data_IF_292391435067
#
_entry.id   IF_292391435067
#
_cell.length_a   1.000
_cell.length_b   1.000
_cell.length_c   1.000
_cell.angle_alpha   90.00
_cell.angle_beta   90.00
_cell.angle_gamma   90.00
#
_symmetry.space_group_name_H-M   'P 1'
#
loop_
_entity.id
_entity.type
_entity.pdbx_description
1 polymer ?
#
# COMPACT_ATOMS: atom_id res chain seq x y z
N UNK A 1 -1.35 37.56 -1.54
CA UNK A 1 -0.93 36.61 -0.71
C UNK A 1 0.37 35.84 -1.34
N UNK A 2 0.97 35.90 -0.42
CA UNK A 2 2.26 34.58 -0.67
C UNK A 2 1.91 33.52 0.15
N UNK A 3 1.48 32.16 -0.39
CA UNK A 3 1.92 30.75 -0.01
C UNK A 3 3.23 30.70 0.41
N UNK A 4 3.39 29.22 1.41
CA UNK A 4 4.58 29.31 2.35
C UNK A 4 3.98 27.83 2.62
N UNK A 5 5.49 26.61 3.00
CA UNK A 5 5.18 25.61 3.29
C UNK A 5 5.36 25.93 4.64
N UNK A 6 4.84 25.36 5.98
CA UNK A 6 5.63 25.00 7.10
C UNK A 6 5.94 23.58 7.66
N UNK A 7 6.79 23.12 8.09
CA UNK A 7 6.48 21.45 8.24
C UNK A 7 6.10 21.36 9.90
N UNK A 8 5.05 20.58 10.11
CA UNK A 8 4.99 20.59 11.62
C UNK A 8 4.72 18.97 11.79
N UNK A 9 4.66 18.41 12.74
CA UNK A 9 4.70 17.10 13.35
C UNK A 9 3.21 16.67 13.51
N UNK A 10 2.79 15.34 13.37
CA UNK A 10 1.47 14.70 13.39
C UNK A 10 1.69 13.18 13.76
N UNK A 11 0.71 13.00 14.89
CA UNK A 11 1.23 11.75 15.39
C UNK A 11 -0.32 11.06 14.35
N UNK A 12 0.29 9.59 13.76
CA UNK A 12 -0.23 8.90 12.85
C UNK A 12 -0.73 7.66 13.90
N UNK A 13 -1.22 6.87 13.63
CA UNK A 13 -2.13 5.19 13.98
C UNK A 13 -1.43 4.35 12.80
N UNK A 14 -0.95 3.83 13.62
CA UNK A 14 -0.72 2.33 12.99
C UNK A 14 -1.43 1.35 13.62
N UNK A 15 -1.49 -0.03 12.96
CA UNK A 15 -1.81 -1.05 13.20
C UNK A 15 -1.20 -2.27 12.90
N UNK A 16 -0.63 -3.39 13.64
CA UNK A 16 0.20 -4.69 13.68
C UNK A 16 -0.91 -5.58 14.25
N UNK A 17 -0.54 -7.20 13.19
CA UNK A 17 -1.20 -7.86 13.71
C UNK A 17 -0.36 -8.78 15.31
N UNK A 18 0.59 -8.44 15.58
CA UNK A 18 1.30 -8.97 16.81
C UNK A 18 2.37 -8.00 17.70
N UNK A 19 2.86 -7.82 18.67
CA UNK A 19 3.91 -7.04 19.31
C UNK A 19 4.91 -8.23 19.28
N UNK A 20 5.02 -9.52 19.09
CA UNK A 20 5.86 -10.50 19.07
C UNK A 20 6.60 -10.36 17.59
N UNK A 21 8.49 -10.14 17.40
CA UNK A 21 8.93 -10.56 16.15
C UNK A 21 10.31 -11.40 16.26
N UNK A 22 10.00 -12.19 17.14
CA UNK A 22 11.25 -12.98 17.42
C UNK A 22 11.49 -14.32 15.95
N UNK A 23 10.41 -14.48 15.86
CA UNK A 23 10.26 -15.73 14.07
C UNK A 23 9.66 -15.38 12.97
N UNK A 24 9.82 -14.04 12.84
CA UNK A 24 8.69 -13.20 11.77
C UNK A 24 9.55 -13.40 10.67
N UNK A 25 9.60 -13.97 9.53
CA UNK A 25 9.97 -14.44 8.18
C UNK A 25 9.56 -12.82 7.41
N UNK A 26 8.38 -12.78 6.88
CA UNK A 26 7.53 -11.90 5.91
C UNK A 26 6.98 -10.71 7.12
N UNK A 27 7.29 -9.36 6.49
CA UNK A 27 7.02 -8.43 6.85
C UNK A 27 5.91 -7.26 6.06
N UNK A 28 5.07 -7.31 5.89
CA UNK A 28 4.01 -6.53 5.42
C UNK A 28 3.31 -5.46 5.61
N UNK A 29 3.94 -4.10 4.62
CA UNK A 29 3.29 -2.95 5.17
C UNK A 29 2.15 -2.42 4.13
N UNK A 30 1.15 -2.34 4.55
CA UNK A 30 -0.39 -2.89 4.07
C UNK A 30 -0.98 -1.07 3.49
N UNK A 31 -0.90 -0.76 2.71
CA UNK A 31 -1.49 0.60 2.43
C UNK A 31 -2.83 0.29 2.12
N UNK A 32 -3.62 1.07 3.00
CA UNK A 32 -5.28 1.27 2.77
C UNK A 32 -5.70 1.99 1.31
N UNK A 33 -6.73 1.60 0.99
CA UNK A 33 -7.11 2.43 -0.16
C UNK A 33 -7.85 3.59 0.29
N UNK A 34 -8.61 4.53 -1.02
CA UNK A 34 -8.39 5.92 -0.39
C UNK A 34 -10.60 5.88 0.74
N UNK A 35 -10.87 6.52 1.50
CA UNK A 35 -11.77 6.52 2.42
C UNK A 35 -11.81 5.89 3.51
N UNK A 36 -10.40 4.61 3.41
CA UNK A 36 -10.94 3.19 4.17
C UNK A 36 -10.12 4.00 5.67
N UNK A 37 -10.24 3.16 6.67
CA UNK A 37 -9.67 3.29 7.89
C UNK A 37 -8.60 2.02 8.20
N UNK A 38 -6.88 2.50 8.25
CA UNK A 38 -6.26 1.31 8.82
C UNK A 38 -7.38 0.11 9.83
N UNK A 39 -7.95 0.69 10.66
CA UNK A 39 -8.80 0.09 12.00
C UNK A 39 -9.17 -1.13 11.34
N UNK A 40 -10.20 -0.84 10.19
CA UNK A 40 -11.12 -1.92 9.65
C UNK A 40 -10.18 -2.62 8.34
N UNK A 41 -9.19 -1.99 7.74
CA UNK A 41 -8.57 -2.42 6.44
C UNK A 41 -7.43 -3.78 6.99
N UNK A 42 -6.76 -3.51 8.52
CA UNK A 42 -6.04 -4.23 9.07
C UNK A 42 -6.89 -5.68 9.45
N UNK A 43 -8.19 -5.67 9.54
CA UNK A 43 -8.77 -6.91 9.96
C UNK A 43 -8.96 -8.03 8.64
N UNK A 44 -8.88 -7.43 7.28
CA UNK A 44 -8.51 -8.22 6.13
C UNK A 44 -7.16 -9.25 6.09
N UNK A 45 -6.41 -9.13 7.34
CA UNK A 45 -4.99 -9.18 7.58
C UNK A 45 -5.04 -10.83 8.74
N UNK A 46 -6.25 -10.87 9.54
CA UNK A 46 -6.39 -12.14 10.48
C UNK A 46 -5.78 -13.34 10.16
N UNK A 47 -6.35 -13.55 8.37
CA UNK A 47 -5.60 -14.88 7.88
C UNK A 47 -4.24 -15.36 7.64
N UNK A 48 -3.58 -14.11 8.05
CA UNK A 48 -1.91 -14.59 7.95
C UNK A 48 -1.35 -14.99 9.38
N UNK A 49 -0.56 -15.70 9.31
CA UNK A 49 0.31 -16.39 10.56
C UNK A 49 0.68 -15.67 11.02
N UNK A 50 0.78 -15.05 12.24
CA UNK A 50 0.93 -14.01 12.94
C UNK A 50 2.38 -14.49 13.41
N UNK A 51 3.25 -15.48 13.76
CA UNK A 51 4.17 -16.00 13.78
C UNK A 51 5.20 -15.84 13.46
N UNK A 52 4.97 -15.65 11.84
CA UNK A 52 6.15 -15.90 10.96
C UNK A 52 5.98 -14.60 9.79
N UNK A 53 4.14 -13.93 9.98
CA UNK A 53 3.99 -12.59 9.53
C UNK A 53 3.67 -11.35 10.19
N UNK A 54 4.47 -10.44 10.18
CA UNK A 54 3.95 -8.98 10.65
C UNK A 54 3.71 -8.43 9.49
N UNK A 55 2.33 -8.13 10.60
CA UNK A 55 1.22 -7.03 9.42
C UNK A 55 1.71 -5.83 10.02
N UNK A 56 2.19 -4.74 9.22
CA UNK A 56 1.84 -3.51 9.60
C UNK A 56 0.93 -2.54 8.73
N UNK A 57 0.02 -2.04 9.49
CA UNK A 57 -1.35 -1.25 8.96
C UNK A 57 -1.09 -0.39 9.18
N UNK A 58 0.04 1.20 8.15
CA UNK A 58 -0.07 2.35 8.37
C UNK A 58 -1.27 3.69 7.80
N UNK A 59 -1.96 4.22 8.60
CA UNK A 59 -3.31 5.06 8.35
C UNK A 59 -2.76 5.86 7.67
N UNK A 60 -3.64 6.63 6.80
CA UNK A 60 -3.33 8.00 6.08
C UNK A 60 -3.33 8.69 7.23
N UNK A 61 -2.53 9.92 6.48
CA UNK A 61 -2.44 10.86 7.55
C UNK A 61 -3.71 12.12 7.44
N UNK A 62 -4.12 12.64 6.00
CA UNK A 62 -5.74 12.84 5.82
C UNK A 62 -6.55 12.25 6.27
N UNK A 63 -7.82 12.27 7.56
CA UNK A 63 -8.95 12.05 7.83
C UNK A 63 -9.65 13.24 7.68
N UNK A 64 -10.64 12.46 7.02
CA UNK A 64 -12.28 13.70 6.58
C UNK A 64 -13.69 12.49 6.60
N UNK A 65 -14.84 13.11 7.00
CA UNK A 65 -15.65 12.39 6.89
C UNK A 65 -16.24 12.66 5.56
N UNK A 66 -16.45 10.84 4.86
CA UNK A 66 -17.08 10.51 4.06
C UNK A 66 -18.56 11.20 3.38
N UNK A 67 -19.48 11.60 4.09
CA UNK A 67 -20.37 12.29 3.92
C UNK A 67 -21.18 13.60 4.23
N UNK A 68 -19.82 14.09 4.31
CA UNK A 68 -19.75 15.56 4.43
C UNK A 68 -19.87 15.71 5.95
N UNK A 69 -19.99 17.27 6.61
CA UNK A 69 -20.68 17.38 7.59
C UNK A 69 -21.99 17.82 7.82
N UNK A 70 -22.27 17.83 9.40
CA UNK A 70 -23.82 17.52 9.33
C UNK A 70 -24.85 16.74 9.18
N UNK A 71 -24.24 15.29 8.38
CA UNK A 71 -25.40 14.40 8.83
C UNK A 71 -25.12 13.85 10.16
N UNK A 72 -26.04 12.93 10.80
CA UNK A 72 -26.10 11.86 11.50
C UNK A 72 -24.92 10.98 11.77
N UNK A 73 -25.04 10.06 10.59
CA UNK A 73 -24.28 9.15 10.37
C UNK A 73 -22.64 9.67 9.74
N UNK A 74 -22.53 10.49 10.57
CA UNK A 74 -20.54 10.63 10.19
C UNK A 74 -19.14 9.56 10.22
N UNK A 75 -19.44 9.02 8.89
CA UNK A 75 -18.32 7.89 8.61
C UNK A 75 -17.38 8.60 8.12
N UNK A 76 -15.96 8.11 8.91
CA UNK A 76 -14.71 8.82 8.34
C UNK A 76 -13.94 8.00 7.69
N UNK A 77 -13.14 8.22 6.85
CA UNK A 77 -12.13 7.73 6.01
C UNK A 77 -10.85 8.67 5.94
N UNK A 78 -9.90 8.06 5.88
CA UNK A 78 -8.96 8.73 5.08
C UNK A 78 -8.25 8.33 4.28
N UNK A 79 -7.00 9.39 3.39
CA UNK A 79 -6.61 9.41 2.42
C UNK A 79 -5.01 9.86 2.06
N UNK A 80 -3.98 9.15 1.36
CA UNK A 80 -2.74 9.39 1.21
C UNK A 80 -2.09 10.69 0.75
N UNK A 81 -3.23 11.10 -0.31
CA UNK A 81 -2.86 12.56 -1.43
C UNK A 81 -4.21 12.92 -1.85
N UNK A 82 -4.73 13.85 -1.84
CA UNK A 82 -5.82 14.57 -3.05
C UNK A 82 -4.98 15.36 -3.96
N UNK A 83 -5.73 16.05 -4.94
CA UNK A 83 -5.16 17.10 -6.14
C UNK A 83 -4.51 17.91 -6.04
N UNK A 84 -5.02 18.62 -4.51
CA UNK A 84 -4.79 19.76 -3.78
C UNK A 84 -3.32 19.68 -3.40
N UNK A 85 -1.98 20.23 -3.36
CA UNK A 85 -0.60 20.26 -3.06
C UNK A 85 -0.38 18.77 -3.20
N UNK A 86 -0.43 18.22 -4.06
CA UNK A 86 -0.56 16.62 -4.28
C UNK A 86 0.66 16.45 -3.96
N UNK A 87 2.11 17.08 -4.48
CA UNK A 87 3.56 16.88 -4.22
C UNK A 87 3.87 16.95 -2.78
N UNK A 88 3.63 17.94 -2.26
CA UNK A 88 3.78 18.03 -0.65
C UNK A 88 2.99 16.77 0.09
N UNK A 89 1.73 16.33 -0.13
CA UNK A 89 1.52 15.15 0.13
C UNK A 89 2.12 14.04 0.33
N UNK A 90 2.64 13.55 -0.89
CA UNK A 90 3.62 12.47 -1.56
C UNK A 90 4.65 12.41 -0.53
N UNK A 91 5.22 13.17 -0.45
CA UNK A 91 6.59 13.83 0.37
C UNK A 91 6.34 13.61 1.79
N UNK A 92 5.89 14.28 2.46
CA UNK A 92 5.06 13.83 3.70
C UNK A 92 4.63 11.76 3.82
N UNK A 93 3.80 11.34 3.30
CA UNK A 93 3.47 10.38 3.16
C UNK A 93 4.73 9.45 3.43
N UNK A 94 5.86 9.32 1.97
CA UNK A 94 7.01 8.30 2.16
C UNK A 94 7.95 9.09 3.15
N UNK A 95 8.16 10.01 3.29
CA UNK A 95 8.70 10.31 4.79
C UNK A 95 8.00 9.50 6.08
N UNK A 96 6.92 9.45 6.25
CA UNK A 96 6.16 8.85 7.08
C UNK A 96 6.42 7.48 7.09
N UNK A 97 6.39 6.75 5.96
CA UNK A 97 6.69 5.57 5.57
C UNK A 97 8.29 4.94 5.80
N UNK A 98 9.16 5.76 5.58
CA UNK A 98 10.10 5.47 6.01
C UNK A 98 10.22 5.66 7.68
N UNK A 99 10.18 6.61 7.84
CA UNK A 99 10.06 6.60 9.56
C UNK A 99 9.72 5.26 10.27
N UNK A 100 8.15 4.89 9.36
CA UNK A 100 8.06 3.69 10.53
C UNK A 100 8.58 2.63 9.82
N UNK A 101 9.52 2.47 8.71
CA UNK A 101 10.38 1.29 8.56
C UNK A 101 11.36 1.16 9.46
N UNK A 102 11.91 2.29 9.40
CA UNK A 102 12.86 2.43 10.74
C UNK A 102 12.81 2.04 12.18
N UNK A 103 11.67 2.29 12.77
CA UNK A 103 11.21 2.18 13.79
C UNK A 103 10.71 0.64 13.95
N UNK A 104 10.35 -0.27 13.05
CA UNK A 104 10.66 -1.49 13.18
C UNK A 104 11.62 -2.43 12.50
N UNK A 105 12.25 -2.32 11.82
CA UNK A 105 13.49 -2.91 11.05
C UNK A 105 14.90 -2.85 12.35
N UNK A 106 15.33 -2.06 12.92
CA UNK A 106 16.24 -2.39 14.51
C UNK A 106 15.43 -3.74 15.57
N UNK A 107 14.29 -3.72 15.42
CA UNK A 107 13.52 -4.66 16.36
C UNK A 107 13.37 -5.96 15.76
N UNK A 108 13.56 -6.24 14.12
CA UNK A 108 13.34 -7.41 13.42
C UNK A 108 14.38 -8.53 13.43
N UNK A 109 14.56 -9.60 13.03
CA UNK A 109 15.07 -10.53 12.58
C UNK A 109 16.01 -10.31 11.66
N UNK A 110 17.45 -10.41 11.83
CA UNK A 110 17.76 -10.39 10.19
C UNK A 110 17.32 -11.03 9.27
N UNK A 111 17.48 -10.49 7.91
CA UNK A 111 16.82 -11.43 6.68
C UNK A 111 15.31 -11.90 6.29
N UNK A 112 14.52 -10.47 7.55
CA UNK A 112 13.15 -10.62 6.89
C UNK A 112 12.90 -9.77 5.58
N UNK A 113 12.02 -10.95 5.16
CA UNK A 113 11.72 -10.60 3.45
C UNK A 113 10.32 -9.34 3.85
N UNK A 114 10.74 -8.36 2.89
CA UNK A 114 9.41 -6.96 2.70
C UNK A 114 8.54 -7.26 1.75
N UNK A 115 7.26 -6.89 2.16
CA UNK A 115 6.31 -7.43 1.09
C UNK A 115 5.45 -6.04 1.42
N UNK A 116 5.67 -5.01 0.44
CA UNK A 116 4.99 -3.76 0.08
C UNK A 116 3.83 -4.30 -0.26
N UNK A 117 2.61 -3.78 0.21
CA UNK A 117 1.03 -4.19 -0.42
C UNK A 117 0.53 -2.79 -0.50
N UNK A 118 -0.28 -2.78 -1.44
CA UNK A 118 -1.16 -1.46 -1.55
C UNK A 118 -2.75 -1.83 -2.43
N UNK A 119 -3.77 -1.50 -1.65
CA UNK A 119 -4.74 -1.54 -2.25
C UNK A 119 -5.44 -0.47 -2.88
N UNK A 120 -5.78 -0.37 -3.99
CA UNK A 120 -6.50 0.77 -4.71
C UNK A 120 -5.46 2.02 -4.72
N UNK A 121 -5.82 3.02 -4.07
CA UNK A 121 -4.83 3.75 -4.02
C UNK A 121 -3.77 4.02 -3.06
N UNK A 122 -3.53 3.14 -2.02
CA UNK A 122 -2.40 2.30 -1.37
C UNK A 122 -1.66 1.97 -2.68
N UNK A 123 -2.28 1.44 -3.74
CA UNK A 123 -1.15 0.68 -4.48
C UNK A 123 0.01 2.04 -5.24
N UNK A 124 -0.81 2.92 -5.73
CA UNK A 124 0.27 3.96 -5.75
C UNK A 124 0.86 4.65 -4.81
N UNK A 125 0.49 4.67 -3.68
CA UNK A 125 1.29 5.16 -2.56
C UNK A 125 2.44 3.96 -2.51
N UNK A 126 2.49 3.07 -2.49
CA UNK A 126 3.48 1.55 -2.35
C UNK A 126 4.06 1.74 -3.64
N UNK A 127 3.94 2.29 -4.85
CA UNK A 127 4.79 2.53 -5.85
C UNK A 127 5.67 3.76 -6.02
N UNK A 128 5.14 5.04 -5.39
CA UNK A 128 5.97 6.51 -4.63
C UNK A 128 7.18 5.80 -3.93
N UNK A 129 6.35 5.39 -2.47
CA UNK A 129 7.66 4.87 -1.60
C UNK A 129 8.45 3.94 -2.34
N UNK A 130 8.16 3.11 -2.80
CA UNK A 130 9.44 2.67 -3.65
C UNK A 130 10.31 3.47 -4.14
N UNK A 131 10.02 4.22 -5.22
CA UNK A 131 10.58 5.15 -6.07
C UNK A 131 11.39 6.03 -4.97
N UNK A 132 10.41 7.04 -4.21
CA UNK A 132 11.15 7.79 -3.27
C UNK A 132 11.86 7.43 -1.76
N UNK A 133 11.28 6.62 -1.88
CA UNK A 133 11.77 5.94 0.07
C UNK A 133 12.77 5.42 0.06
N UNK A 134 13.28 4.82 1.15
CA UNK A 134 14.31 4.22 1.31
C UNK A 134 13.94 2.43 1.60
N UNK A 135 12.12 2.25 1.16
CA UNK A 135 12.32 0.75 0.85
C UNK A 135 13.02 -0.09 -0.26
N UNK A 136 13.44 -0.98 0.10
CA UNK A 136 13.75 -2.07 -1.00
C UNK A 136 12.45 -3.45 -0.66
N UNK A 137 11.72 -3.38 -1.20
CA UNK A 137 10.91 -4.98 -1.37
C UNK A 137 11.33 -6.30 -1.91
N UNK A 138 11.48 -7.29 -0.90
CA UNK A 138 11.13 -8.41 -1.83
C UNK A 138 9.97 -8.42 -3.01
N UNK A 139 8.93 -8.12 -2.43
CA UNK A 139 7.50 -8.63 -2.95
C UNK A 139 6.48 -6.98 -2.95
N UNK A 140 5.98 -7.11 -4.26
CA UNK A 140 5.57 -5.19 -4.30
C UNK A 140 3.79 -6.31 -4.49
N UNK A 141 3.07 -5.72 -3.82
CA UNK A 141 1.59 -6.24 -4.10
C UNK A 141 0.79 -4.91 -4.58
N UNK A 142 -0.24 -5.07 -5.70
CA UNK A 142 -0.44 -4.04 -6.73
C UNK A 142 -2.64 -5.04 -6.22
N UNK A 143 -3.07 -4.67 -5.66
CA UNK A 143 -3.99 -5.23 -5.27
C UNK A 143 -5.59 -3.96 -5.67
N UNK A 144 -6.08 -4.59 -6.83
CA UNK A 144 -7.24 -3.71 -7.12
C UNK A 144 -6.40 -2.30 -7.62
N UNK A 145 -5.45 -2.56 -7.99
CA UNK A 145 -4.34 -1.12 -8.24
C UNK A 145 -3.30 -0.92 -9.17
N UNK A 146 -2.63 -0.04 -10.18
CA UNK A 146 -1.94 0.03 -10.94
C UNK A 146 -0.76 0.65 -10.40
N UNK A 147 0.39 0.62 -11.02
CA UNK A 147 1.24 1.76 -11.28
C UNK A 147 1.05 2.80 -11.57
N UNK A 148 0.98 4.27 -10.64
CA UNK A 148 0.94 5.65 -11.32
C UNK A 148 1.27 6.06 -12.39
N UNK A 149 0.84 6.97 -13.51
CA UNK A 149 1.38 6.97 -14.69
C UNK A 149 2.66 7.63 -14.84
N UNK A 150 2.95 8.66 -13.18
CA UNK A 150 3.80 9.91 -12.99
C UNK A 150 5.08 9.42 -12.35
N UNK A 151 5.31 8.24 -12.41
CA UNK A 151 6.62 7.29 -12.03
C UNK A 151 7.76 7.53 -12.68
N UNK A 152 8.91 7.96 -11.91
CA UNK A 152 10.04 8.06 -12.62
C UNK A 152 10.51 6.86 -13.43
N UNK A 153 10.93 6.25 -14.00
CA UNK A 153 11.14 4.93 -14.53
C UNK A 153 12.54 4.56 -14.09
N UNK A 154 13.06 5.36 -14.10
CA UNK A 154 14.82 5.47 -13.53
C UNK A 154 14.80 5.28 -11.97
N UNK A 155 13.84 5.66 -11.39
CA UNK A 155 14.04 4.88 -9.89
C UNK A 155 14.09 4.09 -9.44
N UNK A 156 13.52 2.59 -10.47
CA UNK A 156 13.08 1.46 -10.38
C UNK A 156 14.67 0.63 -11.18
N UNK A 157 15.06 1.80 -12.09
CA UNK A 157 16.54 0.94 -12.51
C UNK A 157 17.19 0.25 -11.38
N UNK A 158 17.62 -1.04 -11.68
CA UNK A 158 18.14 -1.94 -10.54
C UNK A 158 18.33 -2.39 -9.29
N UNK A 159 16.47 -2.13 -8.93
CA UNK A 159 15.44 -2.68 -7.89
C UNK A 159 15.04 -4.02 -8.57
N UNK A 160 14.98 -5.15 -7.67
CA UNK A 160 14.92 -6.65 -7.81
C UNK A 160 13.70 -6.59 -7.07
N UNK A 161 12.46 -6.65 -6.98
CA UNK A 161 11.48 -7.39 -6.22
C UNK A 161 10.36 -8.17 -7.38
N UNK A 162 10.00 -9.01 -6.89
CA UNK A 162 8.51 -9.64 -7.49
C UNK A 162 7.42 -8.97 -7.54
N UNK A 163 6.83 -8.75 -8.47
CA UNK A 163 5.94 -7.66 -8.32
C UNK A 163 4.19 -8.31 -8.97
N UNK A 164 3.39 -8.38 -7.93
CA UNK A 164 1.90 -9.32 -7.87
C UNK A 164 1.03 -8.58 -8.12
N UNK A 165 0.14 -8.53 -8.71
CA UNK A 165 -1.02 -7.52 -9.66
C UNK A 165 -2.27 -8.37 -9.46
N UNK A 166 -3.38 -8.27 -8.30
CA UNK A 166 -4.41 -8.69 -8.00
C UNK A 166 -6.09 -8.12 -8.71
N UNK A 167 -6.57 -8.20 -9.81
CA UNK A 167 -7.59 -8.12 -10.00
C UNK A 167 -8.94 -8.54 -9.75
N UNK A 168 -10.17 -8.04 -9.42
CA UNK A 168 -11.28 -8.85 -9.66
C UNK A 168 -12.30 -8.66 -10.55
N UNK A 169 -12.73 -9.79 -11.43
CA UNK A 169 -13.40 -9.83 -12.66
C UNK A 169 -14.60 -8.72 -12.68
N UNK A 170 -15.03 -8.12 -11.91
CA UNK A 170 -16.11 -7.04 -11.28
C UNK A 170 -15.87 -5.93 -10.64
N UNK A 171 -14.07 -5.88 -10.56
CA UNK A 171 -13.96 -4.46 -10.64
C UNK A 171 -14.27 -3.36 -11.26
N UNK A 172 -15.39 -2.50 -10.74
CA UNK A 172 -15.76 -1.46 -11.59
C UNK A 172 -14.73 -0.61 -11.97
N UNK A 173 -13.52 -0.08 -11.12
CA UNK A 173 -12.70 0.53 -11.29
C UNK A 173 -11.39 0.39 -12.73
N UNK A 174 -11.79 -1.30 -12.88
CA UNK A 174 -11.00 -2.20 -13.65
C UNK A 174 -11.51 -1.69 -15.69
N UNK A 175 -11.51 -0.76 -16.10
CA UNK A 175 -12.06 -0.44 -17.52
C UNK A 175 -11.27 -0.38 -18.27
N UNK A 176 -11.54 0.08 -19.17
CA UNK A 176 -10.59 -0.17 -20.65
C UNK A 176 -9.39 0.74 -20.94
N UNK A 177 -10.07 2.06 -20.08
CA UNK A 177 -8.99 3.09 -19.69
C UNK A 177 -7.80 2.49 -18.72
N UNK A 178 -8.16 2.18 -17.77
CA UNK A 178 -7.40 1.53 -16.91
C UNK A 178 -6.50 0.52 -17.34
N UNK A 179 -6.67 -0.59 -18.14
CA UNK A 179 -5.81 -1.49 -19.02
C UNK A 179 -5.40 -0.98 -19.65
N UNK A 180 -5.59 -0.19 -20.62
CA UNK A 180 -4.59 1.08 -21.22
C UNK A 180 -3.34 1.63 -20.40
N UNK A 181 -3.79 2.55 -19.46
CA UNK A 181 -3.01 2.62 -18.70
C UNK A 181 -1.94 1.65 -17.58
N UNK A 182 -2.26 0.68 -16.91
CA UNK A 182 -1.54 0.01 -16.75
C UNK A 182 -0.61 -0.84 -18.15
N UNK A 183 -0.97 -1.35 -19.03
CA UNK A 183 -0.39 -1.70 -19.82
C UNK A 183 1.52 -0.95 -20.42
N UNK A 184 0.47 0.07 -20.63
CA UNK A 184 1.58 1.49 -20.87
C UNK A 184 2.96 1.28 -19.87
N UNK A 185 2.42 1.76 -18.97
CA UNK A 185 3.33 1.63 -17.67
C UNK A 185 3.90 0.60 -17.61
N UNK A 186 3.68 -0.84 -17.60
CA UNK A 186 4.28 -1.93 -17.75
C UNK A 186 5.03 -1.90 -18.15
N UNK A 187 5.19 -1.31 -19.41
CA UNK A 187 5.97 -1.79 -20.85
C UNK A 187 6.79 -0.78 -20.66
N UNK A 188 6.90 0.37 -20.17
CA UNK A 188 8.09 1.25 -19.60
C UNK A 188 8.75 0.89 -18.68
N UNK A 189 8.35 0.36 -17.86
CA UNK A 189 8.87 -0.04 -16.40
C UNK A 189 9.54 -1.29 -16.64
N UNK A 190 9.38 -2.09 -17.81
CA UNK A 190 10.29 -3.76 -18.52
C UNK A 190 9.37 -4.52 -17.00
N UNK A 191 8.54 -4.01 -16.39
CA UNK A 191 8.39 -5.06 -15.15
C UNK A 191 6.46 -6.14 -15.53
N UNK A 192 6.99 -7.10 -15.04
CA UNK A 192 6.04 -8.42 -15.95
C UNK A 192 5.66 -8.83 -14.56
N UNK A 193 4.52 -8.16 -13.93
CA UNK A 193 3.64 -9.11 -12.68
C UNK A 193 3.27 -10.49 -13.16
N UNK A 194 3.33 -11.11 -11.65
CA UNK A 194 2.37 -11.99 -11.78
C UNK A 194 0.85 -11.77 -11.72
N UNK A 195 -0.30 -12.29 -12.54
CA UNK A 195 -1.30 -11.55 -12.46
C UNK A 195 -2.03 -12.74 -11.47
N UNK A 196 -3.03 -12.32 -10.44
CA UNK A 196 -3.92 -12.84 -10.10
C UNK A 196 -5.07 -12.31 -10.38
N UNK A 197 -5.86 -12.66 -10.90
CA UNK A 197 -7.49 -12.96 -11.26
C UNK A 197 -8.48 -13.78 -10.50
N UNK A 198 -9.38 -12.78 -9.55
CA UNK A 198 -10.42 -13.42 -8.58
C UNK A 198 -11.92 -13.32 -9.12
N UNK A 199 -12.59 -13.69 -9.01
CA UNK A 199 -14.27 -13.61 -9.08
C UNK A 199 -14.61 -12.60 -7.57
N UNK A 200 -14.88 -11.46 -8.30
CA UNK A 200 -15.02 -10.42 -7.33
C UNK A 200 -15.30 -8.82 -7.98
N UNK A 201 -15.22 -8.12 -6.68
CA UNK A 201 -15.66 -6.35 -7.27
C UNK A 201 -13.62 -5.74 -6.43
N UNK A 202 -14.55 -4.35 -6.12
CA UNK A 202 -13.16 -3.82 -5.91
C UNK A 202 -12.97 -3.22 -4.51
N UNK A 203 -12.42 -4.50 -3.78
CA UNK A 203 -12.36 -5.40 -2.27
C UNK A 203 -11.63 -6.20 -1.78
N UNK A 204 -10.63 -6.15 -0.78
CA UNK A 204 -9.89 -7.15 -0.43
C UNK A 204 -10.42 -8.58 -0.39
N UNK A 205 -10.43 -9.29 -0.69
CA UNK A 205 -11.19 -11.07 0.03
C UNK A 205 -9.79 -11.65 0.71
N UNK A 206 -10.15 -12.42 1.90
CA UNK A 206 -9.34 -13.07 2.91
C UNK A 206 -9.48 -14.67 1.94
N UNK A 207 -10.21 -15.06 1.30
CA UNK A 207 -9.43 -16.14 0.22
C UNK A 207 -8.28 -15.57 -0.50
N UNK A 208 -8.12 -14.61 -1.10
CA UNK A 208 -7.03 -14.14 -2.23
C UNK A 208 -5.91 -13.88 -1.56
N UNK A 209 -6.15 -13.03 -0.34
CA UNK A 209 -4.68 -12.85 0.54
C UNK A 209 -4.46 -14.20 0.78
N UNK A 210 -4.83 -15.52 1.37
CA UNK A 210 -4.69 -16.20 1.64
C UNK A 210 -3.87 -17.25 1.06
N UNK A 211 -4.33 -17.32 -0.75
CA UNK A 211 -3.45 -17.72 -2.00
C UNK A 211 -2.64 -17.09 -2.50
N UNK A 212 -2.25 -15.50 -1.98
CA UNK A 212 -0.82 -14.70 -2.30
C UNK A 212 0.22 -15.09 -1.39
N UNK A 213 -0.55 -14.90 0.10
CA UNK A 213 0.58 -15.51 0.77
C UNK A 213 1.44 -16.75 0.75
N UNK A 214 0.37 -17.64 0.49
CA UNK A 214 1.24 -19.10 -0.26
C UNK A 214 1.85 -19.08 -1.45
N UNK A 215 1.88 -18.18 -2.46
CA UNK A 215 2.64 -18.00 -3.45
C UNK A 215 3.68 -17.36 -3.29
N UNK A 216 3.42 -16.22 -2.22
CA UNK A 216 4.87 -15.32 -2.16
C UNK A 216 5.61 -16.23 -0.80
N UNK A 217 5.31 -16.98 -0.23
CA UNK A 217 6.25 -18.34 0.71
C UNK A 217 6.78 -19.30 -0.22
N UNK A 218 6.09 -19.02 -1.30
CA UNK A 218 6.83 -20.31 -2.38
C UNK A 218 8.00 -19.84 -3.34
N UNK A 219 8.13 -18.45 -3.58
CA UNK A 219 8.66 -16.77 -4.12
C UNK A 219 9.60 -17.14 -3.84
#
# INVERSE_FOLDING_TARGET
MHQQQFKTTKTARVFTNTNSFENIEYVWVAMHGYGQLASFFSQKFEVLDQKQHLVIVPEAQSRFYLNGVGLLDKKVGATWMTKEDRETDIADYVQYLNDLKESFESKLPQNVKWVVFGFSQGAATACRWIQMGNVNPDHLVLYAGIFPPDLDITAFEGKSFKTWQLRGDKDEFWNDRAKKENDLILQKLKVKPELIAFEGRHKVYSEVLENLVVRIENA
#
